data_IF_183421446216
#
_entry.id   IF_183421446216
#
_cell.length_a   1.000
_cell.length_b   1.000
_cell.length_c   1.000
_cell.angle_alpha   90.00
_cell.angle_beta   90.00
_cell.angle_gamma   90.00
#
_symmetry.space_group_name_H-M   'P 1'
#
loop_
_entity.id
_entity.type
_entity.pdbx_description
1 polymer ?
#
# COMPACT_ATOMS: atom_id res chain seq x y z
N UNK A 1 5.53 12.34 -21.82
CA UNK A 1 5.61 12.51 -19.29
C UNK A 1 6.30 11.22 -18.99
N UNK A 2 7.14 11.43 -18.22
CA UNK A 2 7.94 10.72 -17.50
C UNK A 2 6.51 9.98 -16.85
N UNK A 3 6.74 8.62 -16.53
CA UNK A 3 6.18 7.81 -15.79
C UNK A 3 6.53 7.83 -14.26
N UNK A 4 5.55 7.77 -13.73
CA UNK A 4 5.11 8.09 -12.07
C UNK A 4 4.59 6.71 -11.30
N UNK A 5 4.80 6.69 -10.17
CA UNK A 5 4.75 5.73 -9.05
C UNK A 5 4.51 6.18 -7.71
N UNK A 6 3.58 6.07 -7.28
CA UNK A 6 3.36 6.60 -5.61
C UNK A 6 3.06 5.50 -5.01
N UNK A 7 3.54 5.00 -4.02
CA UNK A 7 3.36 3.80 -2.44
C UNK A 7 2.94 4.62 -1.34
N UNK A 8 1.84 4.75 -1.15
CA UNK A 8 1.17 5.23 0.60
C UNK A 8 1.45 3.91 1.03
N UNK A 9 2.35 3.76 2.23
CA UNK A 9 2.80 2.90 3.11
C UNK A 9 2.71 3.31 4.58
N UNK A 10 2.71 2.10 5.55
CA UNK A 10 2.30 2.41 7.10
C UNK A 10 1.45 1.77 7.62
N UNK A 11 1.59 1.25 8.83
CA UNK A 11 0.83 0.43 9.54
C UNK A 11 -0.53 1.13 9.76
N UNK A 12 -1.67 0.11 10.08
CA UNK A 12 -3.01 0.27 10.18
C UNK A 12 -2.99 1.44 11.49
N UNK A 13 -4.07 2.17 11.05
CA UNK A 13 -4.11 3.27 12.19
C UNK A 13 -3.41 4.57 11.90
N UNK A 14 -2.10 4.78 11.04
CA UNK A 14 -0.87 6.15 11.16
C UNK A 14 -1.69 6.60 10.37
N UNK A 15 -3.02 6.75 9.96
CA UNK A 15 -3.18 8.61 9.09
C UNK A 15 -3.12 8.35 7.68
N UNK A 16 -2.91 7.01 7.00
CA UNK A 16 -2.61 7.36 5.58
C UNK A 16 -3.72 7.87 4.75
N UNK A 17 -4.83 7.61 4.96
CA UNK A 17 -5.95 7.95 4.35
C UNK A 17 -5.79 9.25 4.18
N UNK A 18 -5.95 9.79 5.42
CA UNK A 18 -5.67 11.48 5.16
C UNK A 18 -4.54 12.50 4.31
N UNK A 19 -3.21 10.98 4.04
CA UNK A 19 -2.51 11.69 3.75
C UNK A 19 -2.81 12.04 2.38
N UNK A 20 -3.69 10.27 1.69
CA UNK A 20 -3.86 10.42 0.76
C UNK A 20 -4.35 11.60 -0.01
N UNK A 21 -5.80 11.91 0.99
CA UNK A 21 -6.99 12.63 0.58
C UNK A 21 -5.84 14.45 0.38
N UNK A 22 -4.88 14.33 1.35
CA UNK A 22 -4.03 15.81 1.15
C UNK A 22 -3.13 15.81 -0.20
N UNK A 23 -2.67 14.45 -0.38
CA UNK A 23 -1.46 14.76 -1.56
C UNK A 23 -1.90 14.44 -2.65
N UNK A 24 -3.73 14.09 -2.98
CA UNK A 24 -4.58 13.92 -4.00
C UNK A 24 -5.12 15.34 -4.47
N UNK A 25 -5.32 16.21 -3.73
CA UNK A 25 -5.55 17.48 -3.74
C UNK A 25 -4.49 18.60 -5.12
N UNK A 26 -3.05 18.07 -4.71
CA UNK A 26 -2.15 18.88 -5.48
C UNK A 26 -1.66 17.83 -6.35
N UNK A 27 -1.48 16.69 -6.19
CA UNK A 27 -1.16 15.66 -7.50
C UNK A 27 -1.46 14.96 -8.16
N UNK A 28 -1.95 15.06 -9.20
CA UNK A 28 -2.37 13.85 -10.33
C UNK A 28 -1.36 11.90 -9.72
N UNK A 29 -2.70 11.56 -9.03
CA UNK A 29 -2.80 10.04 -8.50
C UNK A 29 -2.55 9.08 -9.92
N UNK A 30 -2.87 9.23 -10.62
CA UNK A 30 -3.05 8.46 -12.18
C UNK A 30 -4.52 7.37 -11.60
N UNK A 31 -4.53 5.88 -11.64
CA UNK A 31 -4.85 4.83 -11.47
C UNK A 31 -4.85 4.83 -9.55
N UNK A 32 -5.92 4.56 -8.83
CA UNK A 32 -5.28 4.59 -7.22
C UNK A 32 -5.89 3.17 -6.81
N UNK A 33 -5.16 2.52 -6.68
CA UNK A 33 -5.45 0.62 -5.98
C UNK A 33 -5.59 0.82 -4.85
N UNK A 34 -6.73 0.58 -4.04
CA UNK A 34 -7.07 0.03 -2.53
C UNK A 34 -7.68 -1.07 -2.39
N UNK A 35 -7.15 -2.24 -1.17
CA UNK A 35 -7.77 -2.90 -1.18
C UNK A 35 -9.04 -2.90 -0.08
N UNK A 36 -8.51 -1.96 0.94
CA UNK A 36 -10.29 -1.56 1.05
C UNK A 36 -10.97 -0.68 0.15
N UNK A 37 -11.09 -0.22 -1.15
CA UNK A 37 -11.77 0.37 -2.02
C UNK A 37 -12.36 -0.86 -2.84
N UNK A 38 -11.66 -1.92 -2.77
CA UNK A 38 -12.02 -3.14 -3.45
C UNK A 38 -12.85 -3.91 -3.31
N UNK A 39 -12.71 -4.23 -1.47
CA UNK A 39 -13.87 -4.75 -0.61
C UNK A 39 -15.01 -4.13 -0.43
N UNK A 40 -15.16 -2.44 -0.39
CA UNK A 40 -16.65 -2.17 -0.52
C UNK A 40 -17.06 -1.76 -1.67
N UNK A 41 -16.42 -2.12 -2.37
CA UNK A 41 -17.38 -2.49 -3.85
C UNK A 41 -17.71 -3.75 -3.94
N UNK A 42 -17.13 -4.81 -3.73
CA UNK A 42 -17.74 -5.69 -3.69
C UNK A 42 -19.17 -6.31 -2.39
N UNK A 43 -19.00 -5.55 -1.21
CA UNK A 43 -19.67 -5.66 -0.20
C UNK A 43 -20.98 -4.71 -0.85
N UNK A 44 -21.04 -3.69 -1.47
CA UNK A 44 -22.15 -2.68 -1.78
C UNK A 44 -22.96 -3.04 -3.21
N UNK A 45 -21.90 -3.62 -3.95
CA UNK A 45 -22.27 -3.92 -5.58
C UNK A 45 -22.64 -5.31 -5.91
N UNK A 46 -21.79 -6.34 -5.10
CA UNK A 46 -21.59 -7.70 -5.21
C UNK A 46 -20.31 -7.97 -6.94
N UNK A 47 -19.88 -7.28 -7.12
CA UNK A 47 -19.06 -7.21 -8.20
C UNK A 47 -17.89 -5.93 -8.23
N UNK A 48 -16.84 -5.57 -9.06
CA UNK A 48 -16.18 -4.62 -9.54
C UNK A 48 -15.72 -4.43 -10.76
N UNK A 49 -16.35 -3.50 -11.58
CA UNK A 49 -15.28 -3.06 -12.85
C UNK A 49 -14.24 -2.40 -12.56
N UNK A 50 -13.43 -3.25 -13.57
CA UNK A 50 -11.82 -3.33 -13.69
C UNK A 50 -11.87 -1.76 -14.73
N UNK A 51 -12.46 -1.18 -15.00
CA UNK A 51 -12.32 0.05 -15.64
C UNK A 51 -12.27 1.50 -14.84
N UNK A 52 -12.47 1.06 -13.63
CA UNK A 52 -12.53 1.97 -12.61
C UNK A 52 -10.45 1.68 -12.16
N UNK A 53 -10.12 1.19 -12.49
CA UNK A 53 -8.63 0.70 -11.66
C UNK A 53 -7.80 0.52 -12.83
N UNK A 54 -7.73 0.32 -14.46
CA UNK A 54 -7.35 -0.23 -15.40
C UNK A 54 -7.74 0.54 -16.70
N UNK A 55 -6.41 0.90 -17.55
CA UNK A 55 -6.57 1.88 -19.01
C UNK A 55 -7.31 0.72 -19.95
N UNK A 56 -7.12 -0.32 -19.98
CA UNK A 56 -7.76 -1.69 -20.49
C UNK A 56 -9.07 -2.55 -20.35
N UNK A 57 -9.50 -2.66 -20.69
CA UNK A 57 -10.09 -4.22 -20.86
C UNK A 57 -9.17 -5.51 -20.47
N UNK A 58 -9.79 -6.33 -19.34
CA UNK A 58 -8.84 -7.86 -18.98
C UNK A 58 -9.94 -8.98 -19.17
N UNK A 59 -8.91 -9.76 -19.83
CA UNK A 59 -9.81 -11.39 -19.91
C UNK A 59 -9.60 -11.85 -18.30
N UNK A 60 -10.96 -12.43 -18.79
CA UNK A 60 -10.64 -14.07 -18.16
C UNK A 60 -9.66 -14.89 -17.89
N UNK A 61 -8.82 -15.47 -19.48
CA UNK A 61 -7.74 -15.87 -19.22
C UNK A 61 -6.67 -15.29 -18.30
N UNK A 62 -6.37 -13.72 -18.67
CA UNK A 62 -5.12 -13.19 -18.00
C UNK A 62 -5.57 -13.28 -16.62
N UNK A 63 -6.65 -13.37 -15.49
CA UNK A 63 -6.85 -13.20 -14.45
C UNK A 63 -6.48 -15.02 -13.96
N UNK A 64 -7.33 -16.02 -14.99
CA UNK A 64 -6.54 -17.32 -14.88
C UNK A 64 -5.13 -17.69 -14.84
N UNK A 65 -4.65 -16.96 -15.50
CA UNK A 65 -3.08 -17.27 -16.07
C UNK A 65 -2.61 -16.69 -14.37
N UNK A 66 -2.79 -15.33 -13.85
CA UNK A 66 -2.20 -14.42 -12.54
C UNK A 66 -2.72 -15.35 -11.55
N UNK A 67 -3.64 -15.77 -11.81
CA UNK A 67 -3.62 -16.99 -10.35
C UNK A 67 -3.11 -18.20 -10.22
N UNK A 68 -2.70 -19.01 -11.13
CA UNK A 68 -2.00 -20.09 -11.41
C UNK A 68 -1.17 -19.80 -11.56
N UNK A 69 0.06 -18.46 -11.42
CA UNK A 69 1.30 -18.42 -11.29
C UNK A 69 1.23 -17.56 -9.98
N UNK A 70 0.25 -17.40 -9.21
CA UNK A 70 0.52 -17.16 -7.81
C UNK A 70 0.47 -18.11 -6.45
N UNK A 71 1.75 -18.04 -5.77
CA UNK A 71 2.11 -19.04 -5.01
C UNK A 71 1.11 -18.43 -3.88
N UNK A 72 -0.24 -18.96 -3.87
CA UNK A 72 -1.49 -18.95 -2.76
C UNK A 72 -1.17 -19.67 -1.45
N UNK A 73 -0.43 -20.71 -1.69
CA UNK A 73 -0.35 -21.89 0.07
C UNK A 73 0.53 -20.65 0.61
N UNK A 74 1.80 -20.32 0.68
CA UNK A 74 3.30 -19.34 0.99
C UNK A 74 2.22 -17.90 0.80
N UNK A 75 0.99 -17.79 0.16
CA UNK A 75 0.79 -16.16 0.59
C UNK A 75 -0.44 -15.51 1.13
N UNK A 76 -1.65 -17.08 1.10
CA UNK A 76 -2.78 -16.76 2.35
C UNK A 76 -2.98 -17.89 3.41
N UNK A 77 -1.69 -18.19 3.58
CA UNK A 77 -1.83 -20.12 4.73
C UNK A 77 -3.29 -20.66 4.08
N UNK A 78 -3.79 -20.72 2.81
CA UNK A 78 -4.57 -21.53 2.85
C UNK A 78 -4.74 -22.29 1.43
N UNK A 79 -4.91 -22.83 0.71
CA UNK A 79 -5.43 -23.59 -0.47
C UNK A 79 -6.96 -23.06 -1.48
N UNK A 80 -7.59 -22.67 0.02
CA UNK A 80 -8.93 -22.55 -0.95
C UNK A 80 -8.90 -20.65 -0.98
N UNK A 81 -9.03 -20.17 -2.06
CA UNK A 81 -9.24 -19.07 -3.09
C UNK A 81 -10.81 -19.00 -3.39
N UNK A 82 -11.54 -18.45 -2.74
CA UNK A 82 -13.33 -18.90 -3.07
C UNK A 82 -13.27 -18.26 -4.54
N UNK A 83 -13.76 -18.51 -5.86
CA UNK A 83 -13.87 -18.01 -7.00
C UNK A 83 -14.30 -17.04 -7.56
N UNK A 84 -13.27 -15.95 -7.79
CA UNK A 84 -13.52 -14.67 -8.39
C UNK A 84 -13.31 -15.30 -9.52
N UNK A 85 -14.37 -14.78 -10.78
CA UNK A 85 -14.95 -14.58 -11.81
C UNK A 85 -14.61 -13.61 -12.57
N UNK A 86 -14.16 -13.54 -13.67
CA UNK A 86 -13.72 -12.45 -14.43
C UNK A 86 -14.77 -12.45 -15.93
N UNK A 87 -15.52 -11.91 -16.07
CA UNK A 87 -16.52 -11.53 -17.58
C UNK A 87 -16.47 -10.38 -17.92
N UNK A 88 -16.31 -10.02 -19.20
CA UNK A 88 -16.37 -9.05 -19.76
C UNK A 88 -15.93 -7.74 -18.92
N UNK A 89 -14.82 -7.79 -18.31
CA UNK A 89 -13.79 -6.99 -17.92
C UNK A 89 -14.67 -6.79 -16.04
N UNK A 90 -15.63 -7.24 -15.55
CA UNK A 90 -16.24 -7.25 -14.43
C UNK A 90 -15.91 -8.73 -13.36
N UNK A 91 -15.41 -8.26 -12.32
CA UNK A 91 -15.01 -9.41 -11.27
C UNK A 91 -16.15 -9.44 -10.68
N UNK A 92 -16.28 -10.81 -10.37
CA UNK A 92 -17.74 -11.46 -9.28
C UNK A 92 -16.88 -12.31 -8.49
N UNK A 93 -17.31 -12.33 -7.59
CA UNK A 93 -17.33 -13.43 -5.96
C UNK A 93 -18.59 -13.98 -5.71
N UNK A 94 -18.30 -15.51 -5.58
CA UNK A 94 -19.95 -16.48 -5.28
C UNK A 94 -19.85 -16.19 -3.58
N UNK A 95 -18.54 -15.57 -3.19
CA UNK A 95 -18.77 -15.70 -1.56
C UNK A 95 -18.22 -14.43 -1.11
N UNK A 96 -18.47 -13.79 -0.13
CA UNK A 96 -17.64 -12.97 0.55
C UNK A 96 -16.12 -12.49 0.37
N UNK A 97 -15.68 -11.75 -0.37
CA UNK A 97 -14.26 -11.80 -0.39
C UNK A 97 -13.73 -10.85 0.80
N UNK A 98 -13.06 -11.46 1.56
CA UNK A 98 -11.85 -10.87 2.63
C UNK A 98 -10.55 -10.20 2.62
N UNK A 99 -10.09 -10.21 2.75
CA UNK A 99 -8.82 -8.58 2.69
C UNK A 99 -7.82 -9.52 1.95
N UNK A 100 -7.36 -10.73 2.05
CA UNK A 100 -6.60 -11.42 0.74
C UNK A 100 -6.72 -11.66 -0.20
N UNK A 101 -8.12 -11.65 -0.48
CA UNK A 101 -8.42 -11.59 -1.87
C UNK A 101 -8.63 -9.68 -2.41
N UNK A 102 -8.74 -9.11 -1.54
CA UNK A 102 -8.79 -7.51 -2.30
C UNK A 102 -7.22 -7.59 -2.18
N UNK A 103 -6.05 -7.98 -1.38
CA UNK A 103 -4.71 -8.03 -1.75
C UNK A 103 -4.13 -8.05 -3.06
N UNK A 104 -4.66 -9.07 -3.46
CA UNK A 104 -4.64 -10.61 -4.82
C UNK A 104 -5.64 -9.66 -5.43
N UNK A 105 -6.17 -9.32 -5.91
CA UNK A 105 -6.97 -8.30 -6.96
C UNK A 105 -6.12 -7.04 -7.01
N UNK A 106 -5.70 -6.31 -6.33
CA UNK A 106 -4.67 -5.34 -6.18
C UNK A 106 -3.64 -5.35 -6.66
N UNK A 107 -2.75 -6.87 -6.62
CA UNK A 107 -1.61 -7.17 -7.12
C UNK A 107 -2.06 -7.54 -8.40
N UNK A 108 -2.61 -7.80 -8.89
CA UNK A 108 -3.10 -8.23 -10.42
C UNK A 108 -3.18 -6.76 -11.02
N UNK A 109 -3.84 -6.41 -10.39
CA UNK A 109 -4.52 -4.55 -11.46
C UNK A 109 -3.27 -4.03 -11.19
N UNK A 110 -2.09 -3.92 -10.31
CA UNK A 110 -0.85 -3.19 -9.74
C UNK A 110 0.57 -4.10 -11.51
N UNK A 111 0.17 -5.39 -11.69
CA UNK A 111 0.70 -5.71 -12.51
C UNK A 111 0.47 -5.43 -13.92
N UNK A 112 -0.56 -5.29 -14.15
CA UNK A 112 -1.19 -4.50 -15.11
C UNK A 112 -0.77 -3.41 -15.65
N UNK A 113 -0.78 -2.20 -14.92
CA UNK A 113 -0.87 -0.95 -14.40
C UNK A 113 0.97 -0.88 -14.66
N UNK A 114 1.84 -1.41 -13.86
CA UNK A 114 2.82 -0.94 -14.40
C UNK A 114 3.50 -1.68 -16.04
N UNK A 115 2.64 -2.28 -16.81
CA UNK A 115 2.82 -2.18 -18.28
C UNK A 115 1.98 -1.25 -18.98
N UNK A 116 1.16 -0.33 -18.41
CA UNK A 116 0.52 -0.27 -19.25
C UNK A 116 -0.27 1.36 -19.04
N UNK A 117 0.55 1.76 -18.18
CA UNK A 117 0.01 3.19 -17.65
C UNK A 117 1.61 4.20 -17.62
N UNK A 118 1.29 5.40 -17.50
CA UNK A 118 1.76 6.19 -17.27
C UNK A 118 2.01 7.02 -15.76
N UNK A 119 1.39 6.43 -15.01
CA UNK A 119 0.88 6.95 -13.51
C UNK A 119 0.03 6.14 -12.70
N UNK A 120 0.27 5.70 -11.81
CA UNK A 120 -0.63 5.09 -10.43
C UNK A 120 -0.20 5.18 -9.30
N UNK A 121 -1.00 5.01 -8.82
CA UNK A 121 -0.67 4.86 -6.91
C UNK A 121 -1.36 3.68 -6.39
N UNK A 122 -0.77 2.91 -5.20
CA UNK A 122 -1.48 2.48 -4.37
C UNK A 122 -1.25 2.81 -2.89
N UNK A 123 -2.13 2.44 -1.79
CA UNK A 123 -1.93 1.88 -0.56
C UNK A 123 -1.85 0.47 -0.17
N UNK A 124 -0.94 0.48 1.00
CA UNK A 124 -0.10 -0.84 1.45
C UNK A 124 0.24 -0.29 2.74
N UNK A 125 -0.09 -1.29 3.61
CA UNK A 125 0.18 -1.60 4.81
C UNK A 125 2.26 -1.58 4.95
N UNK A 126 2.56 -2.06 3.99
CA UNK A 126 4.27 -2.51 3.79
C UNK A 126 4.54 -3.41 5.01
N UNK A 127 3.90 -4.42 5.30
CA UNK A 127 4.59 -5.41 6.23
C UNK A 127 4.52 -6.70 5.37
N UNK A 128 4.98 -6.53 4.40
CA UNK A 128 5.36 -7.81 3.38
C UNK A 128 6.51 -7.28 2.30
N UNK A 129 7.76 -8.47 2.44
CA UNK A 129 8.77 -8.01 1.09
C UNK A 129 8.69 -7.60 0.00
N UNK A 130 7.18 -8.45 -0.51
CA UNK A 130 7.03 -8.21 -1.88
C UNK A 130 6.28 -6.90 -2.17
N UNK A 131 6.26 -5.76 -1.30
CA UNK A 131 6.06 -4.28 -1.28
C UNK A 131 6.98 -3.59 -1.72
N UNK A 132 8.43 -3.62 -1.31
CA UNK A 132 9.85 -3.31 -1.13
C UNK A 132 10.12 -4.25 -2.62
N UNK A 133 10.06 -5.27 -3.21
CA UNK A 133 10.27 -5.73 -4.32
C UNK A 133 9.35 -4.64 -5.21
N UNK A 134 8.21 -4.77 -5.45
CA UNK A 134 7.50 -4.26 -6.07
C UNK A 134 7.83 -2.73 -6.47
N UNK A 135 8.20 -2.06 -5.57
CA UNK A 135 8.84 -0.39 -4.89
C UNK A 135 9.92 -0.74 -6.29
N UNK A 136 11.26 -1.75 -6.38
CA UNK A 136 12.17 -1.52 -6.68
C UNK A 136 12.12 -1.92 -8.83
N UNK A 137 10.80 -2.83 -8.77
CA UNK A 137 10.48 -3.32 -9.84
C UNK A 137 9.86 -2.07 -10.94
N UNK A 138 9.06 -1.25 -10.28
CA UNK A 138 8.25 -0.02 -10.99
C UNK A 138 9.63 0.99 -11.18
N UNK A 139 10.61 0.80 -10.20
CA UNK A 139 11.67 1.76 -10.68
C UNK A 139 12.81 0.92 -11.89
N UNK A 140 12.48 0.24 -11.97
CA UNK A 140 13.27 -0.21 -13.14
C UNK A 140 12.54 -0.88 -14.36
N UNK A 141 11.26 -0.42 -14.18
CA UNK A 141 10.45 -0.31 -15.67
C UNK A 141 10.09 1.06 -16.19
N UNK A 142 10.83 1.89 -15.23
CA UNK A 142 11.64 3.38 -16.00
C UNK A 142 10.46 4.17 -15.08
N UNK A 143 9.75 3.89 -14.10
CA UNK A 143 8.98 4.87 -13.46
C UNK A 143 9.73 6.08 -12.51
N UNK A 144 9.48 7.22 -12.33
CA UNK A 144 10.36 7.92 -11.12
C UNK A 144 9.21 7.25 -9.88
N UNK A 145 9.69 6.75 -8.72
CA UNK A 145 9.13 6.16 -7.72
C UNK A 145 9.01 7.42 -6.35
N UNK A 146 7.73 7.56 -6.04
CA UNK A 146 7.49 8.45 -4.61
C UNK A 146 6.96 7.06 -3.59
N UNK A 147 7.64 7.07 -2.57
CA UNK A 147 7.27 6.62 -1.23
C UNK A 147 7.27 7.31 0.16
N UNK A 148 6.13 7.44 0.26
CA UNK A 148 4.86 8.47 1.38
C UNK A 148 5.06 7.26 2.46
N UNK A 149 5.90 7.54 3.54
CA UNK A 149 5.70 6.30 4.91
C UNK A 149 5.36 7.10 5.39
N UNK A 150 4.26 6.23 6.07
CA UNK A 150 3.67 7.38 7.42
C UNK A 150 3.15 6.47 8.73
N UNK A 151 3.91 6.86 9.92
CA UNK A 151 3.96 6.23 11.15
C UNK A 151 3.47 7.26 12.43
N UNK A 152 3.38 6.03 13.44
CA UNK A 152 3.41 6.81 15.19
C UNK A 152 4.46 6.32 15.36
N UNK A 153 4.64 6.83 16.79
CA UNK A 153 5.91 6.59 17.77
C UNK A 153 5.65 5.38 18.63
N UNK A 154 4.44 4.74 18.59
CA UNK A 154 3.79 3.88 19.29
C UNK A 154 2.82 2.61 18.58
N UNK A 155 2.48 1.76 18.64
CA UNK A 155 1.20 1.03 18.22
C UNK A 155 0.38 1.15 19.05
N UNK A 156 -0.22 1.47 20.47
CA UNK A 156 -0.90 1.57 21.02
C UNK A 156 -1.74 2.94 20.55
N UNK A 157 -1.40 4.05 19.46
CA UNK A 157 -1.88 5.14 18.95
C UNK A 157 -2.63 5.07 17.74
N UNK A 158 -2.12 3.65 16.51
CA UNK A 158 -2.46 2.77 15.89
C UNK A 158 -3.81 2.06 16.36
N UNK A 159 -3.54 0.92 17.57
CA UNK A 159 -4.78 0.65 18.29
C UNK A 159 -6.34 1.41 18.07
N UNK A 160 -5.77 2.45 19.16
CA UNK A 160 -6.99 3.13 19.78
C UNK A 160 -7.80 3.65 18.27
N UNK A 161 -6.63 4.33 17.12
CA UNK A 161 -7.18 4.93 15.84
C UNK A 161 -8.18 4.14 15.23
N UNK A 162 -7.43 2.57 15.30
CA UNK A 162 -8.20 1.71 14.79
C UNK A 162 -9.53 1.59 14.82
N UNK A 163 -9.63 1.15 16.96
CA UNK A 163 -10.97 0.94 17.38
C UNK A 163 -11.94 2.35 17.26
N UNK A 164 -11.29 3.46 17.42
CA UNK A 164 -12.21 4.77 16.89
C UNK A 164 -13.11 4.66 16.17
N UNK A 165 -12.07 4.43 14.82
CA UNK A 165 -13.05 4.17 13.30
C UNK A 165 -13.84 2.47 12.88
N UNK A 166 -12.72 1.98 13.74
CA UNK A 166 -14.42 0.41 13.71
C UNK A 166 -16.33 0.83 14.44
N UNK A 167 -16.03 1.90 15.83
CA UNK A 167 -16.79 1.83 15.63
C UNK A 167 -17.65 2.98 15.52
N UNK A 168 -17.03 4.14 13.90
CA UNK A 168 -18.06 5.06 13.40
C UNK A 168 -18.11 3.73 11.74
N UNK A 169 -18.38 2.86 12.17
CA UNK A 169 -18.88 1.74 10.87
C UNK A 169 -17.45 1.20 10.08
N UNK A 170 -16.21 1.63 10.64
CA UNK A 170 -15.04 0.90 9.31
C UNK A 170 -14.95 -0.40 10.03
N UNK A 171 -13.82 -0.75 8.96
CA UNK A 171 -13.20 -2.53 8.95
C UNK A 171 -12.26 -2.27 10.80
N UNK A 172 -12.59 -3.66 10.84
CA UNK A 172 -12.16 -4.14 11.72
C UNK A 172 -10.58 -4.89 12.10
N UNK A 173 -9.69 -5.00 12.84
CA UNK A 173 -8.28 -5.20 12.84
C UNK A 173 -8.18 -5.47 14.38
N UNK A 174 -8.11 -6.78 14.60
CA UNK A 174 -7.33 -7.46 15.90
C UNK A 174 -6.04 -6.21 16.23
N UNK A 175 -5.94 -5.89 17.43
CA UNK A 175 -5.03 -5.23 18.22
C UNK A 175 -3.24 -5.78 17.96
N UNK A 176 -3.26 -7.49 17.61
CA UNK A 176 -2.17 -8.13 17.71
C UNK A 176 -1.75 -8.15 16.33
N UNK A 177 -2.94 -8.16 15.52
CA UNK A 177 -2.58 -7.96 13.75
C UNK A 177 -1.92 -6.45 13.44
N UNK A 178 -2.55 -5.63 14.33
CA UNK A 178 -1.95 -3.97 13.83
C UNK A 178 -0.75 -3.77 14.40
N UNK A 179 -0.41 -4.25 15.83
CA UNK A 179 1.02 -4.36 16.45
C UNK A 179 1.63 -5.37 15.40
N UNK A 180 1.91 -6.32 15.21
CA UNK A 180 2.60 -7.46 14.11
C UNK A 180 2.76 -6.74 13.03
N UNK A 181 1.91 -6.10 12.47
CA UNK A 181 2.22 -5.79 11.02
C UNK A 181 2.44 -3.77 11.22
N UNK A 182 2.68 -3.16 12.45
CA UNK A 182 3.42 -2.12 12.55
C UNK A 182 5.46 -2.16 12.65
N UNK A 183 4.85 -3.12 13.36
CA UNK A 183 7.01 -3.96 13.28
C UNK A 183 7.30 -4.08 12.14
N UNK A 184 6.77 -5.22 11.52
CA UNK A 184 6.95 -5.59 10.14
C UNK A 184 7.19 -4.39 8.75
N UNK A 185 6.14 -3.73 9.44
CA UNK A 185 6.37 -2.19 8.03
C UNK A 185 7.62 -1.18 8.76
N UNK A 186 7.69 -0.92 9.82
CA UNK A 186 9.11 -0.32 10.03
C UNK A 186 10.51 -0.80 9.87
N UNK A 187 10.06 -2.41 10.19
CA UNK A 187 11.39 -3.32 9.86
C UNK A 187 12.35 -3.07 8.47
N UNK A 188 10.74 -2.79 7.16
CA UNK A 188 10.63 -3.12 5.45
C UNK A 188 11.02 -1.30 5.31
N UNK A 189 11.26 -0.40 5.63
CA UNK A 189 11.38 1.03 5.86
C UNK A 189 12.49 1.28 5.18
N UNK A 190 13.99 0.86 6.23
CA UNK A 190 15.21 1.60 5.45
C UNK A 190 15.13 0.74 3.65
N UNK A 191 14.59 -0.37 3.71
CA UNK A 191 15.04 -0.92 2.74
C UNK A 191 13.68 -0.08 1.23
N UNK A 192 12.72 0.15 1.69
CA UNK A 192 11.56 0.88 0.74
C UNK A 192 12.33 2.15 0.45
N UNK A 193 12.58 2.51 1.52
CA UNK A 193 13.34 4.09 1.57
C UNK A 193 14.69 4.46 -0.01
N UNK A 194 15.64 3.33 0.97
CA UNK A 194 16.55 3.29 -0.48
C UNK A 194 16.31 2.82 -1.99
N UNK A 195 15.29 1.75 -2.00
CA UNK A 195 14.17 1.86 -3.64
C UNK A 195 14.20 3.03 -3.84
N UNK A 196 13.28 3.92 -3.63
CA UNK A 196 12.47 5.04 -3.77
C UNK A 196 13.31 6.19 -4.22
N UNK A 197 13.30 6.13 -5.49
CA UNK A 197 13.95 8.16 -5.92
C UNK A 197 13.64 9.07 -5.48
N UNK A 198 12.10 8.92 -4.76
CA UNK A 198 11.67 10.58 -3.88
C UNK A 198 11.10 9.58 -2.27
N UNK A 199 11.56 10.05 -1.59
CA UNK A 199 10.96 9.04 -0.28
C UNK A 199 10.24 10.09 0.71
N UNK A 200 9.14 10.34 1.50
CA UNK A 200 8.69 11.45 2.61
C UNK A 200 8.40 10.19 3.75
N UNK A 201 8.85 10.48 4.89
CA UNK A 201 8.89 10.33 6.47
C UNK A 201 7.98 11.05 7.15
N UNK A 202 6.88 10.40 7.10
CA UNK A 202 6.13 11.24 8.33
C UNK A 202 5.83 10.67 9.43
N UNK A 203 5.74 11.27 10.56
CA UNK A 203 5.47 11.41 12.30
C UNK A 203 3.67 11.95 12.07
N UNK A 204 2.79 11.21 12.64
CA UNK A 204 1.45 11.10 12.95
C UNK A 204 1.37 10.97 14.29
N UNK A 205 2.01 11.09 15.57
CA UNK A 205 1.73 10.56 16.50
C UNK A 205 1.11 11.84 17.44
N UNK A 206 1.48 13.03 16.85
CA UNK A 206 0.91 14.37 17.24
C UNK A 206 -0.59 14.61 16.49
N UNK A 207 -1.19 15.48 16.87
CA UNK A 207 -2.42 16.56 15.71
C UNK A 207 -2.15 16.90 14.22
N UNK A 208 -0.82 17.25 14.41
CA UNK A 208 0.07 17.01 13.16
C UNK A 208 0.75 16.32 12.59
N UNK A 209 0.68 16.60 10.85
CA UNK A 209 1.09 15.31 10.71
C UNK A 209 2.88 16.15 10.17
N UNK A 210 3.85 15.40 10.55
CA UNK A 210 5.00 16.42 10.23
C UNK A 210 6.55 15.36 9.47
N UNK A 211 6.62 16.30 8.78
CA UNK A 211 7.28 15.88 7.50
C UNK A 211 8.51 15.30 8.19
N UNK A 212 9.18 14.17 8.68
CA UNK A 212 10.90 14.29 9.35
C UNK A 212 11.79 14.06 8.50
N UNK A 213 11.60 13.31 7.42
CA UNK A 213 13.30 13.01 6.20
C UNK A 213 12.31 13.55 5.11
N UNK A 214 13.01 13.97 4.22
CA UNK A 214 12.64 13.78 2.47
C UNK A 214 13.90 13.48 2.08
N UNK A 215 13.50 12.30 0.90
CA UNK A 215 14.83 12.05 0.06
C UNK A 215 15.06 12.34 -1.28
N UNK A 216 15.44 12.88 -2.03
CA UNK A 216 15.52 13.50 -3.26
C UNK A 216 17.00 12.47 -3.65
N UNK A 217 16.82 11.50 -4.27
CA UNK A 217 17.76 11.26 -5.45
C UNK A 217 18.96 10.14 -4.10
N UNK A 218 19.64 10.86 -4.20
CA UNK A 218 20.65 10.26 -3.00
C UNK A 218 21.24 11.68 -2.05
N UNK A 219 20.01 12.84 -1.95
CA UNK A 219 19.80 13.41 -1.43
C UNK A 219 19.27 13.40 0.41
N UNK A 220 19.42 13.79 1.83
CA UNK A 220 18.30 13.48 1.75
C UNK A 220 18.28 14.88 3.16
N UNK A 221 16.89 15.55 3.29
CA UNK A 221 16.66 16.51 3.97
C UNK A 221 16.22 15.98 5.27
N UNK A 222 16.68 16.57 6.76
CA UNK A 222 15.73 16.66 8.10
C UNK A 222 15.34 17.63 8.04
N UNK A 223 13.85 17.80 8.70
CA UNK A 223 12.85 18.97 8.81
C UNK A 223 12.42 18.40 10.15
N UNK A 224 12.93 17.86 11.05
CA UNK A 224 12.28 17.71 12.67
C UNK A 224 13.88 18.20 13.26
N UNK A 225 13.57 18.94 14.26
CA UNK A 225 14.00 19.53 15.20
C UNK A 225 14.84 18.24 15.97
N UNK A 226 14.12 16.91 16.33
CA UNK A 226 14.48 15.75 16.93
C UNK A 226 13.63 14.42 16.53
N UNK A 227 14.40 13.77 16.02
CA UNK A 227 14.34 12.73 15.18
C UNK A 227 13.41 11.69 15.55
N UNK A 228 12.14 11.16 15.63
CA UNK A 228 11.39 10.70 16.42
C UNK A 228 12.33 8.91 16.49
N UNK A 229 12.20 8.23 17.74
CA UNK A 229 13.11 7.12 18.04
C UNK A 229 12.68 5.98 16.88
N UNK A 230 11.64 5.95 16.69
CA UNK A 230 10.85 4.98 15.24
C UNK A 230 12.01 5.09 13.96
N UNK A 231 11.55 6.76 14.08
CA UNK A 231 12.84 6.63 12.55
C UNK A 231 14.40 6.64 12.98
N UNK A 232 14.71 6.79 14.10
CA UNK A 232 16.34 6.87 14.15
C UNK A 232 16.70 5.39 14.10
N UNK A 233 15.89 4.67 14.91
CA UNK A 233 15.90 3.40 14.83
C UNK A 233 15.80 2.39 13.32
N UNK A 234 14.68 2.74 13.10
CA UNK A 234 14.47 1.71 11.94
C UNK A 234 14.69 2.14 10.45
N UNK A 235 14.92 3.52 10.09
CA UNK A 235 15.77 4.35 9.32
C UNK A 235 17.16 4.77 9.58
N UNK A 236 17.54 5.17 10.89
CA UNK A 236 19.09 6.09 10.79
C UNK A 236 19.77 5.25 10.31
N UNK A 237 19.78 5.01 11.92
CA UNK A 237 21.06 4.04 11.81
C UNK A 237 21.23 2.84 10.96
N UNK A 238 19.70 1.73 10.56
CA UNK A 238 20.17 1.14 9.37
C UNK A 238 20.32 1.48 7.83
N UNK A 239 20.60 2.78 8.17
CA UNK A 239 21.12 2.90 6.41
C UNK A 239 23.10 3.60 6.82
N UNK A 240 23.31 3.54 8.10
CA UNK A 240 24.43 4.10 8.66
C UNK A 240 25.29 2.98 8.36
N UNK A 241 24.79 1.37 8.83
CA UNK A 241 25.18 0.46 8.76
C UNK A 241 25.57 -0.02 7.51
N UNK A 242 25.00 0.42 6.28
CA UNK A 242 25.60 -0.17 5.03
C UNK A 242 26.05 0.61 4.01
#
# INVERSE_FOLDING_TARGET
>A
MAKRFRMFAGPNGSGKSSLIEQISDDFNMGYFVNADNVKTSFKNHGFLDCNEYLPRQVSDQEWNTFILNCDLENRLGTSYFPPIRLKENIMVAEDDINSYHAALICEFFRIILLRCTSGFSFETVMSHPSKVSFLRHARSSGFKTYLYFICTQDPEINKSRVYIRHRKGGHYVSDEKIESRYYRSLELLSSAFMEADRAYVLDSSSKNRDVVLEKSGQEVSVYSDTIPEWVDKYLVKKLSFK
#
